data_IF_818897756330
#
_entry.id   IF_818897756330
#
_cell.length_a   1.000
_cell.length_b   1.000
_cell.length_c   1.000
_cell.angle_alpha   90.00
_cell.angle_beta   90.00
_cell.angle_gamma   90.00
#
_symmetry.space_group_name_H-M   'P 1'
#
loop_
_entity.id
_entity.type
_entity.pdbx_description
1 polymer ?
#
# COMPACT_ATOMS: atom_id res chain seq x y z
N UNK A 1 -3.20 11.41 -6.22
CA UNK A 1 -4.36 10.67 -7.02
C UNK A 1 -3.62 9.21 -7.88
N UNK A 2 -2.80 9.03 -7.93
CA UNK A 2 -1.92 7.96 -9.20
C UNK A 2 -2.83 6.56 -7.62
N UNK A 3 -1.66 6.73 -6.37
CA UNK A 3 -1.33 5.82 -5.58
C UNK A 3 -2.98 5.27 -5.34
N UNK A 4 -4.18 6.21 -5.49
CA UNK A 4 -5.51 5.91 -4.95
C UNK A 4 -5.82 5.10 -6.02
N UNK A 5 -5.76 4.93 -7.24
CA UNK A 5 -5.83 4.38 -8.64
C UNK A 5 -5.26 2.71 -8.11
N UNK A 6 -4.02 2.60 -7.94
CA UNK A 6 -3.40 1.66 -7.54
C UNK A 6 -3.84 0.84 -6.62
N UNK A 7 -4.79 1.34 -5.28
CA UNK A 7 -5.14 0.67 -4.20
C UNK A 7 -6.51 0.06 -4.70
N UNK A 8 -7.40 0.49 -5.75
CA UNK A 8 -8.24 -0.07 -6.55
C UNK A 8 -9.71 0.83 -6.22
N UNK A 9 -10.81 0.37 -7.11
CA UNK A 9 -11.44 1.33 -6.85
C UNK A 9 -12.27 1.89 -6.13
N UNK A 10 -12.12 1.84 -5.10
CA UNK A 10 -12.83 2.21 -3.58
C UNK A 10 -11.47 3.44 -3.58
N UNK A 11 -10.41 3.66 -3.60
CA UNK A 11 -9.20 4.46 -3.06
C UNK A 11 -8.99 5.15 -4.08
N UNK A 12 -9.62 4.97 -5.57
CA UNK A 12 -9.57 6.05 -6.52
C UNK A 12 -10.55 7.26 -6.54
N UNK A 13 -11.53 7.22 -5.96
CA UNK A 13 -12.23 8.21 -5.89
C UNK A 13 -12.02 8.79 -4.27
N UNK A 14 -11.01 8.29 -3.50
CA UNK A 14 -10.93 8.95 -1.79
C UNK A 14 -10.72 10.03 -2.25
N UNK A 15 -10.47 10.84 -0.90
CA UNK A 15 -9.58 12.17 -0.46
C UNK A 15 -8.71 11.88 -0.32
N UNK A 16 -7.01 12.50 -0.56
CA UNK A 16 -5.74 11.89 -0.22
C UNK A 16 -5.27 11.63 1.06
N UNK A 17 -6.22 12.42 2.40
CA UNK A 17 -6.58 12.49 3.86
C UNK A 17 -6.83 10.88 3.75
N UNK A 18 -7.43 10.50 3.56
CA UNK A 18 -8.55 8.88 3.48
C UNK A 18 -7.42 8.09 3.34
N UNK A 19 -6.91 7.98 2.17
CA UNK A 19 -5.43 7.38 1.41
C UNK A 19 -4.48 7.04 2.22
N UNK A 20 -3.97 8.36 3.12
CA UNK A 20 -3.17 8.21 3.73
C UNK A 20 -3.56 7.65 5.22
N UNK A 21 -4.64 7.79 5.87
CA UNK A 21 -4.95 7.17 7.10
C UNK A 21 -5.55 5.42 6.70
N UNK A 22 -5.80 5.27 5.75
CA UNK A 22 -6.36 3.81 5.13
C UNK A 22 -4.96 3.09 4.56
N UNK A 23 -3.87 3.41 4.14
CA UNK A 23 -2.78 3.10 3.70
C UNK A 23 -1.39 3.07 3.76
N UNK A 24 -1.28 4.54 4.52
CA UNK A 24 -0.09 4.88 4.46
C UNK A 24 0.50 5.04 5.93
N UNK A 25 -0.73 5.61 7.12
CA UNK A 25 -0.26 5.55 8.08
C UNK A 25 -0.72 4.64 8.43
N UNK A 26 -0.21 2.88 8.05
CA UNK A 26 -1.16 2.02 9.39
C UNK A 26 -0.70 1.78 10.54
N UNK A 27 -0.87 1.45 11.37
CA UNK A 27 -0.66 1.13 12.49
C UNK A 27 0.08 -0.44 12.47
N UNK A 28 1.40 -0.70 12.31
CA UNK A 28 1.85 -1.76 11.65
C UNK A 28 3.04 -1.79 12.96
N UNK A 29 3.89 -3.03 13.10
CA UNK A 29 4.84 -3.24 14.05
C UNK A 29 6.26 -4.13 12.80
N UNK A 30 6.90 -3.27 12.92
CA UNK A 30 8.42 -3.45 12.53
C UNK A 30 9.25 -4.31 13.17
N UNK A 31 9.29 -5.24 12.13
CA UNK A 31 10.01 -6.30 12.68
C UNK A 31 11.26 -6.66 11.93
N UNK A 32 12.79 -6.65 12.44
CA UNK A 32 13.86 -6.71 11.85
C UNK A 32 14.67 -8.33 12.49
N UNK A 33 15.36 -8.60 11.46
CA UNK A 33 15.96 -9.98 11.45
C UNK A 33 16.78 -9.91 10.91
N UNK A 34 18.41 -10.01 11.19
CA UNK A 34 19.43 -9.82 10.30
C UNK A 34 19.36 -9.07 9.16
N UNK A 35 19.22 -9.17 7.60
CA UNK A 35 18.82 -8.18 6.97
C UNK A 35 17.60 -8.40 6.33
N UNK A 36 16.30 -8.80 7.18
CA UNK A 36 15.20 -8.82 6.71
C UNK A 36 14.26 -7.90 7.69
N UNK A 37 13.86 -6.68 6.59
CA UNK A 37 12.24 -5.92 7.38
C UNK A 37 11.07 -6.63 7.20
N UNK A 38 10.22 -7.30 8.44
CA UNK A 38 8.72 -7.90 8.34
C UNK A 38 8.03 -6.93 9.06
N UNK A 39 7.18 -6.25 8.29
CA UNK A 39 6.11 -5.68 8.60
C UNK A 39 4.85 -6.02 8.99
N UNK A 40 4.68 -6.42 10.29
CA UNK A 40 3.08 -7.51 10.81
C UNK A 40 1.98 -6.02 10.63
N UNK A 41 0.78 -6.67 10.10
CA UNK A 41 -0.17 -6.01 9.33
C UNK A 41 -1.32 -6.30 10.30
N UNK A 42 -2.04 -5.74 10.84
CA UNK A 42 -3.18 -5.93 11.60
C UNK A 42 -3.83 -6.92 11.30
N UNK A 43 -4.51 -7.71 12.14
CA UNK A 43 -5.14 -8.90 11.69
C UNK A 43 -6.61 -8.38 11.42
N UNK A 44 -7.29 -8.75 10.14
CA UNK A 44 -8.79 -8.41 9.80
C UNK A 44 -8.60 -6.88 9.11
N UNK A 45 -8.12 -6.42 8.65
CA UNK A 45 -7.72 -4.98 8.65
C UNK A 45 -8.21 -4.77 7.16
N UNK A 46 -9.22 -4.09 7.36
CA UNK A 46 -10.44 -4.14 5.72
C UNK A 46 -9.76 -3.42 4.53
N UNK A 47 -8.53 -2.97 4.53
CA UNK A 47 -8.00 -1.78 3.83
C UNK A 47 -6.89 -2.79 3.09
N UNK A 48 -6.29 -4.30 3.48
CA UNK A 48 -5.35 -4.89 3.34
C UNK A 48 -4.71 -5.05 2.36
N UNK A 49 -5.82 -5.02 1.25
CA UNK A 49 -5.83 -5.50 -0.30
C UNK A 49 -5.43 -4.22 -1.15
N UNK A 50 -6.47 -3.12 -0.57
CA UNK A 50 -5.60 -2.05 -1.35
C UNK A 50 -4.31 -1.34 -0.92
N UNK A 51 -3.80 -2.32 0.45
CA UNK A 51 -2.38 -1.86 0.48
C UNK A 51 -1.71 -2.47 -0.05
N UNK A 52 -1.38 -3.90 -0.30
CA UNK A 52 -1.35 -5.13 -0.98
C UNK A 52 -1.05 -4.72 -2.44
N UNK A 53 -1.72 -3.94 -3.05
CA UNK A 53 -1.89 -3.27 -4.72
C UNK A 53 -0.83 -2.45 -4.56
N UNK A 54 -1.05 -1.31 -4.30
CA UNK A 54 -0.41 -0.48 -4.12
C UNK A 54 1.35 -0.52 -3.57
N UNK A 55 1.53 -1.42 -2.41
CA UNK A 55 2.89 -1.45 -2.10
C UNK A 55 3.31 -2.81 -3.16
N UNK A 56 2.85 -3.80 -4.03
CA UNK A 56 2.96 -4.12 -5.26
C UNK A 56 3.24 -3.49 -6.32
N UNK A 57 2.64 -2.69 -7.00
CA UNK A 57 2.33 -1.60 -7.89
C UNK A 57 3.70 -0.72 -7.68
N UNK A 58 3.69 -0.04 -6.65
CA UNK A 58 4.89 1.18 -6.13
C UNK A 58 6.77 -0.12 -5.98
N UNK A 59 6.24 -1.11 -5.69
CA UNK A 59 7.69 -1.55 -5.37
C UNK A 59 7.90 -2.81 -6.66
N UNK A 60 7.20 -2.88 -7.41
CA UNK A 60 7.40 -3.59 -8.99
C UNK A 60 8.75 -2.95 -9.54
N UNK A 61 9.58 -3.49 -10.15
CA UNK A 61 10.38 -2.88 -11.17
C UNK A 61 9.42 -1.92 -12.26
N UNK A 62 9.86 -0.65 -12.37
CA UNK A 62 9.24 0.12 -13.36
C UNK A 62 9.00 -0.85 -14.90
N UNK A 63 7.44 -0.99 -15.22
CA UNK A 63 7.55 -1.28 -16.37
C UNK A 63 7.97 -0.47 -17.12
N UNK A 64 8.62 -0.77 -18.63
CA UNK A 64 9.03 -0.19 -19.41
C UNK A 64 7.88 0.50 -20.20
N UNK A 65 8.27 1.64 -20.27
CA UNK A 65 7.18 2.65 -20.36
C UNK A 65 7.00 2.22 -22.38
N UNK A 66 5.94 2.22 -22.36
CA UNK A 66 5.72 1.47 -24.48
C UNK A 66 5.86 3.41 -24.68
N UNK A 67 7.10 3.63 -25.59
CA UNK A 67 7.20 5.20 -26.42
C UNK A 67 6.06 5.11 -27.03
#
# INVERSE_FOLDING_TARGET
>A
RAAGALAGSFHAKARTATIRAQLINVPARIASSARRLRLHLPRNWPWQTGYQQLFTATLAPPGTAAA
#
